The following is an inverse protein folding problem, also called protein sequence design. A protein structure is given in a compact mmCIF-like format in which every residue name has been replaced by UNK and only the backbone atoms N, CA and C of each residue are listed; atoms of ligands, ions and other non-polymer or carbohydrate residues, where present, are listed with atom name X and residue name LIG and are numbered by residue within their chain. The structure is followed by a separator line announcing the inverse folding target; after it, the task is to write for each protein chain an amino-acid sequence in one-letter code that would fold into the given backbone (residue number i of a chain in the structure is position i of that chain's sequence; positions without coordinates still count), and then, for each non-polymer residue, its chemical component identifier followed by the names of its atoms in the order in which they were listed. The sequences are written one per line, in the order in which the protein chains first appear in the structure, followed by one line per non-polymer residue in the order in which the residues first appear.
data_IF_051700895997
#
_entry.id   IF_051700895997
#
_cell.length_a   1.000
_cell.length_b   1.000
_cell.length_c   1.000
_cell.angle_alpha   90.00
_cell.angle_beta   90.00
_cell.angle_gamma   90.00
#
_symmetry.space_group_name_H-M   'P 1'
#
loop_
_entity.id
_entity.type
_entity.pdbx_description
1 polymer ?
#
# COMPACT_ATOMS: atom_id res chain seq x y z
N UNK A 1 -32.95 -34.50 32.84
CA UNK A 1 -32.48 -34.96 32.39
C UNK A 1 -32.19 -34.37 31.24
N UNK A 2 -31.57 -33.71 30.16
CA UNK A 2 -31.75 -32.28 29.13
C UNK A 2 -30.42 -32.41 28.95
N UNK A 3 -29.48 -33.89 28.47
CA UNK A 3 -27.97 -33.40 27.97
C UNK A 3 -28.32 -32.67 26.67
N UNK A 4 -27.69 -31.41 26.93
CA UNK A 4 -27.08 -30.26 26.26
C UNK A 4 -26.10 -30.98 25.35
N UNK A 5 -26.26 -31.27 23.99
CA UNK A 5 -25.14 -31.59 23.25
C UNK A 5 -24.13 -30.85 22.75
N UNK A 6 -23.34 -30.64 23.41
CA UNK A 6 -22.45 -29.90 23.42
C UNK A 6 -21.36 -29.79 21.90
N UNK A 7 -22.04 -29.20 21.17
CA UNK A 7 -21.08 -28.98 19.84
C UNK A 7 -19.73 -29.01 19.69
N UNK A 8 -18.85 -29.64 19.58
CA UNK A 8 -17.52 -29.24 19.29
C UNK A 8 -17.33 -27.80 18.46
N UNK A 9 -16.52 -26.67 18.78
CA UNK A 9 -16.56 -25.56 18.16
C UNK A 9 -15.47 -25.92 17.07
N UNK A 10 -16.13 -26.02 15.88
CA UNK A 10 -15.20 -26.16 15.22
C UNK A 10 -13.69 -25.00 14.61
N UNK A 11 -12.88 -25.11 14.27
CA UNK A 11 -12.02 -23.52 14.04
C UNK A 11 -11.81 -24.07 12.60
N UNK A 12 -11.85 -22.55 12.15
CA UNK A 12 -12.03 -21.95 10.92
C UNK A 12 -10.24 -21.65 10.62
N UNK A 13 -9.03 -21.66 9.73
CA UNK A 13 -7.77 -20.81 9.17
C UNK A 13 -8.30 -19.93 8.20
N UNK A 14 -7.62 -18.71 8.72
CA UNK A 14 -7.86 -17.63 8.09
C UNK A 14 -6.29 -16.77 7.97
N UNK A 15 -6.24 -16.33 6.86
CA UNK A 15 -5.45 -15.43 6.69
C UNK A 15 -5.74 -14.42 6.42
N UNK A 16 -5.21 -12.96 7.04
CA UNK A 16 -4.58 -11.68 6.92
C UNK A 16 -4.36 -11.20 5.54
N UNK A 17 -5.42 -10.51 4.66
CA UNK A 17 -4.96 -9.87 3.54
C UNK A 17 -3.49 -9.26 3.85
N UNK A 18 -3.89 -8.05 4.67
CA UNK A 18 -3.05 -6.97 5.10
C UNK A 18 -1.62 -7.45 5.32
N UNK A 19 -1.97 -7.98 6.98
CA UNK A 19 -0.43 -8.66 7.27
C UNK A 19 0.41 -10.27 6.85
N UNK A 20 -0.38 -10.89 6.47
CA UNK A 20 -0.24 -12.04 5.93
C UNK A 20 -0.28 -13.16 7.25
N UNK A 21 -0.63 -12.46 8.47
CA UNK A 21 -0.89 -13.73 9.90
C UNK A 21 -1.98 -14.41 9.65
N UNK A 22 -1.17 -15.83 9.87
CA UNK A 22 -2.00 -16.87 9.58
C UNK A 22 -2.84 -17.07 11.06
N UNK A 23 -4.19 -16.99 11.40
CA UNK A 23 -4.59 -17.14 12.47
C UNK A 23 -6.25 -17.66 12.72
N UNK A 24 -6.94 -18.29 13.80
CA UNK A 24 -7.85 -18.93 14.01
C UNK A 24 -9.28 -18.84 14.41
N UNK A 25 -10.17 -18.91 13.88
CA UNK A 25 -11.65 -18.06 14.19
C UNK A 25 -12.55 -19.46 14.48
N UNK A 26 -13.16 -19.22 15.44
CA UNK A 26 -14.51 -20.24 16.01
C UNK A 26 -15.54 -20.16 14.36
N UNK A 27 -16.03 -21.57 13.99
CA UNK A 27 -16.91 -21.15 12.70
C UNK A 27 -18.28 -20.86 13.06
N UNK A 28 -18.29 -20.74 14.38
CA UNK A 28 -20.09 -20.14 14.61
C UNK A 28 -19.67 -18.61 15.10
N UNK A 29 -18.23 -18.43 14.31
CA UNK A 29 -18.76 -16.44 14.83
C UNK A 29 -19.48 -15.43 14.35
N UNK A 30 -20.74 -14.97 14.56
CA UNK A 30 -21.61 -14.64 14.47
C UNK A 30 -21.53 -13.18 14.15
N UNK A 31 -20.11 -12.48 14.19
CA UNK A 31 -19.81 -10.97 14.19
C UNK A 31 -19.62 -10.47 12.79
N UNK A 32 -20.60 -10.05 12.38
CA UNK A 32 -19.86 -9.34 10.83
C UNK A 32 -18.58 -9.31 10.45
N UNK A 33 -17.28 -8.88 11.22
CA UNK A 33 -15.84 -9.26 11.18
C UNK A 33 -14.98 -9.50 11.96
N UNK A 34 -13.71 -9.92 12.30
CA UNK A 34 -12.99 -10.07 12.77
C UNK A 34 -11.05 -9.77 12.46
N UNK A 35 -11.00 -8.62 14.16
CA UNK A 35 -10.21 -8.22 14.28
C UNK A 35 -8.45 -8.77 14.19
N UNK A 36 -7.71 -8.34 13.08
CA UNK A 36 -6.39 -9.24 12.70
C UNK A 36 -5.69 -9.26 14.24
N UNK A 37 -4.92 -10.53 14.71
CA UNK A 37 -4.25 -10.49 15.92
C UNK A 37 -3.31 -9.47 16.48
N UNK A 38 -2.76 -9.37 14.28
CA UNK A 38 -1.56 -8.54 14.18
C UNK A 38 -1.20 -7.27 13.82
N UNK A 39 -1.73 -7.17 13.04
CA UNK A 39 -2.14 -5.80 11.87
C UNK A 39 -3.52 -4.75 13.22
N UNK A 40 -4.38 -5.50 13.54
CA UNK A 40 -5.51 -5.05 14.27
C UNK A 40 -6.70 -4.48 13.37
N UNK A 41 -6.43 -4.75 11.48
CA UNK A 41 -6.82 -4.56 10.87
C UNK A 41 -8.78 -5.57 10.65
N UNK A 42 -9.54 -4.52 10.55
CA UNK A 42 -11.35 -5.22 10.63
C UNK A 42 -11.18 -6.00 9.62
N UNK A 43 -11.18 -7.73 9.56
CA UNK A 43 -11.53 -8.63 8.10
C UNK A 43 -12.83 -9.20 8.20
N UNK A 44 -13.69 -8.43 6.88
CA UNK A 44 -15.35 -9.01 7.27
C UNK A 44 -14.75 -10.32 6.72
N UNK A 45 -15.69 -11.15 7.49
CA UNK A 45 -15.78 -12.46 7.37
C UNK A 45 -16.97 -13.14 6.17
N UNK A 46 -17.12 -13.05 5.49
CA UNK A 46 -18.47 -13.67 4.19
C UNK A 46 -19.12 -14.97 4.87
N UNK A 47 -20.38 -14.28 5.07
CA UNK A 47 -21.48 -15.18 5.80
C UNK A 47 -21.63 -16.68 5.12
N UNK A 48 -22.16 -17.51 5.89
CA UNK A 48 -21.45 -19.11 5.50
C UNK A 48 -22.61 -19.51 4.53
N UNK A 49 -23.63 -18.99 4.07
CA UNK A 49 -24.66 -18.35 3.24
C UNK A 49 -23.46 -18.45 1.89
N UNK A 50 -23.06 -17.64 1.69
CA UNK A 50 -21.99 -17.58 0.05
C UNK A 50 -21.43 -18.89 -0.25
N UNK A 51 -20.80 -19.31 0.96
CA UNK A 51 -19.79 -20.31 0.59
C UNK A 51 -20.67 -21.63 0.20
N UNK A 52 -21.56 -21.96 0.60
CA UNK A 52 -22.48 -23.41 -0.10
C UNK A 52 -22.98 -23.19 -1.02
N UNK A 53 -23.06 -22.03 -1.63
CA UNK A 53 -23.56 -21.99 -2.92
C UNK A 53 -22.42 -21.53 -4.20
N UNK A 54 -21.18 -21.16 -3.81
CA UNK A 54 -20.00 -21.23 -4.43
C UNK A 54 -19.68 -22.91 -4.56
N UNK A 55 -19.79 -23.33 -3.12
CA UNK A 55 -18.99 -25.43 -3.64
C UNK A 55 -20.12 -26.17 -4.27
N UNK A 56 -21.16 -25.38 -4.40
CA UNK A 56 -22.45 -26.35 -5.29
C UNK A 56 -21.90 -26.58 -6.58
N UNK A 57 -21.67 -25.26 -7.09
CA UNK A 57 -21.05 -25.26 -8.57
C UNK A 57 -20.27 -26.06 -9.06
N UNK A 58 -19.38 -26.24 -8.10
CA UNK A 58 -18.22 -27.24 -8.86
C UNK A 58 -18.00 -28.92 -8.55
N UNK A 59 -18.82 -29.59 -8.65
CA UNK A 59 -19.50 -30.84 -8.68
C UNK A 59 -19.85 -30.92 -9.80
N UNK A 60 -19.08 -31.26 -10.72
CA UNK A 60 -19.48 -32.62 -11.92
C UNK A 60 -17.69 -32.86 -12.79
N UNK A 61 -18.20 -34.23 -12.69
CA UNK A 61 -16.86 -34.90 -13.84
C UNK A 61 -15.35 -34.69 -13.42
N UNK A 62 -14.56 -35.31 -12.60
CA UNK A 62 -13.51 -35.95 -12.86
C UNK A 62 -13.70 -37.28 -13.92
N UNK A 63 -13.13 -37.01 -14.91
CA UNK A 63 -13.60 -39.01 -15.51
C UNK A 63 -13.58 -37.97 -17.04
N UNK A 64 -12.29 -37.47 -17.50
CA UNK A 64 -11.92 -37.26 -18.66
C UNK A 64 -10.57 -36.40 -19.23
N UNK A 65 -9.61 -37.46 -19.24
CA UNK A 65 -8.50 -36.66 -19.82
C UNK A 65 -8.35 -37.22 -21.24
N UNK A 66 -7.80 -36.24 -22.04
CA UNK A 66 -6.59 -36.64 -22.82
C UNK A 66 -6.22 -35.34 -23.41
N UNK A 67 -4.82 -35.77 -23.02
CA UNK A 67 -3.52 -35.60 -24.31
C UNK A 67 -3.82 -34.26 -24.51
N UNK A 68 -2.99 -33.07 -24.32
CA UNK A 68 -2.52 -32.08 -25.35
C UNK A 68 -1.63 -31.62 -24.99
N UNK A 69 -0.16 -32.32 -25.02
CA UNK A 69 1.29 -31.61 -25.11
C UNK A 69 1.61 -31.78 -26.47
N UNK A 70 1.50 -30.47 -27.09
CA UNK A 70 2.43 -29.95 -28.32
C UNK A 70 2.12 -28.47 -28.44
N UNK A 71 3.10 -27.98 -28.83
CA UNK A 71 3.70 -26.53 -29.19
C UNK A 71 2.91 -25.10 -28.05
N UNK A 72 4.36 -25.29 -27.63
CA UNK A 72 4.31 -23.28 -27.09
C UNK A 72 5.38 -23.47 -27.64
N UNK A 73 6.02 -22.37 -28.92
CA UNK A 73 6.74 -21.41 -28.70
C UNK A 73 6.06 -20.04 -29.24
N UNK A 74 6.73 -19.30 -29.01
CA UNK A 74 6.93 -17.69 -28.60
C UNK A 74 6.09 -16.92 -29.65
N UNK A 75 5.06 -16.29 -29.66
CA UNK A 75 4.58 -15.05 -30.13
C UNK A 75 5.46 -13.59 -29.50
N UNK A 76 6.50 -13.22 -29.40
CA UNK A 76 6.98 -12.23 -29.64
C UNK A 76 6.49 -11.28 -30.14
N UNK A 77 6.23 -10.03 -29.50
CA UNK A 77 5.84 -8.19 -29.55
C UNK A 77 4.80 -8.40 -28.47
N UNK A 78 4.82 -7.58 -27.58
CA UNK A 78 4.42 -6.74 -26.52
C UNK A 78 4.60 -5.61 -26.60
N UNK A 79 3.71 -4.22 -26.42
CA UNK A 79 4.40 -3.07 -26.85
C UNK A 79 4.39 -2.47 -25.51
N UNK A 80 5.34 -1.76 -25.13
CA UNK A 80 5.87 -1.48 -24.19
C UNK A 80 5.52 0.26 -23.38
N UNK A 81 4.83 0.32 -22.57
CA UNK A 81 4.99 1.58 -21.73
C UNK A 81 5.02 1.03 -19.83
N UNK A 82 3.83 0.54 -20.03
CA UNK A 82 3.88 -0.38 -18.17
C UNK A 82 4.32 -1.21 -18.32
N UNK A 83 4.62 -2.87 -19.35
CA UNK A 83 5.17 -3.71 -19.47
C UNK A 83 7.02 -3.77 -18.69
N UNK A 84 7.80 -2.22 -19.28
CA UNK A 84 8.89 -1.99 -18.85
C UNK A 84 8.93 -2.10 -17.58
N UNK A 85 7.89 -1.25 -16.95
CA UNK A 85 7.91 -1.09 -15.30
C UNK A 85 8.02 -2.39 -14.66
N UNK A 86 7.05 -3.36 -15.21
CA UNK A 86 6.61 -4.60 -14.63
C UNK A 86 7.90 -5.82 -15.13
N UNK A 87 8.42 -5.80 -15.96
CA UNK A 87 9.35 -6.40 -16.74
C UNK A 87 10.94 -7.05 -15.65
N UNK A 88 11.28 -5.61 -14.64
CA UNK A 88 12.28 -5.77 -13.80
C UNK A 88 12.02 -5.96 -12.37
N UNK A 89 10.76 -6.60 -12.02
CA UNK A 89 9.90 -7.36 -10.98
C UNK A 89 10.84 -9.24 -11.18
N UNK A 90 10.76 -9.50 -12.36
CA UNK A 90 11.12 -10.82 -12.04
C UNK A 90 12.08 -11.30 -12.90
N UNK A 91 13.04 -10.49 -12.99
CA UNK A 91 14.74 -10.66 -12.95
C UNK A 91 15.64 -10.82 -11.53
N UNK A 92 15.85 -10.89 -10.56
CA UNK A 92 16.46 -11.01 -9.55
C UNK A 92 16.83 -12.33 -10.28
N UNK A 93 17.89 -12.71 -10.09
CA UNK A 93 19.16 -14.10 -10.02
C UNK A 93 18.70 -14.67 -8.83
N UNK A 94 18.80 -15.84 -9.21
CA UNK A 94 18.36 -16.56 -7.79
C UNK A 94 19.75 -16.70 -6.87
N UNK A 95 19.93 -16.57 -5.82
CA UNK A 95 20.75 -16.00 -5.18
C UNK A 95 21.81 -17.65 -5.27
N UNK A 96 23.10 -17.20 -5.10
CA UNK A 96 24.28 -18.27 -5.69
C UNK A 96 24.19 -19.78 -4.52
N UNK A 97 23.29 -19.45 -3.50
CA UNK A 97 22.87 -20.85 -2.77
C UNK A 97 21.83 -21.55 -3.42
N UNK A 98 21.35 -21.71 -4.29
CA UNK A 98 20.09 -22.86 -5.41
C UNK A 98 21.00 -23.31 -6.51
N UNK A 99 22.53 -23.79 -6.12
CA UNK A 99 23.13 -24.66 -7.14
C UNK A 99 22.88 -25.77 -6.53
N UNK A 100 21.93 -26.67 -7.44
CA UNK A 100 22.00 -28.11 -7.03
C UNK A 100 23.41 -28.86 -6.79
N UNK A 101 23.80 -29.05 -5.42
CA UNK A 101 25.21 -29.91 -5.36
C UNK A 101 25.07 -31.29 -6.33
N UNK A 102 25.36 -31.41 -7.48
CA UNK A 102 25.76 -33.04 -8.16
C UNK A 102 26.49 -33.85 -6.62
N UNK A 103 25.15 -34.94 -6.56
CA UNK A 103 25.89 -35.92 -5.28
C UNK A 103 27.27 -36.88 -5.97
N UNK A 104 27.85 -36.70 -6.71
CA UNK A 104 28.39 -37.93 -7.48
C UNK A 104 29.91 -37.67 -7.74
N UNK A 105 30.08 -35.89 -7.24
CA UNK A 105 31.60 -35.31 -7.05
C UNK A 105 32.48 -35.42 -5.88
N UNK A 106 32.16 -36.23 -4.65
CA UNK A 106 32.75 -36.11 -3.32
C UNK A 106 33.40 -37.48 -3.29
N UNK A 107 34.76 -37.54 -3.15
CA UNK A 107 35.33 -39.01 -2.98
C UNK A 107 35.30 -39.45 -1.63
N UNK A 108 35.06 -40.43 -1.08
CA UNK A 108 34.88 -41.23 -0.38
C UNK A 108 36.21 -41.50 0.72
N UNK A 109 36.66 -40.94 1.75
CA UNK A 109 37.89 -41.20 2.35
C UNK A 109 37.62 -41.49 4.11
N UNK A 110 37.62 -43.02 4.77
CA UNK A 110 36.82 -43.29 5.42
C UNK A 110 37.24 -42.85 6.83
N UNK A 111 37.06 -42.37 7.72
CA UNK A 111 37.56 -41.75 8.52
C UNK A 111 36.76 -41.63 10.31
N UNK A 112 36.00 -43.56 10.49
CA UNK A 112 35.53 -43.86 11.10
C UNK A 112 35.69 -43.64 12.59
N UNK A 113 37.61 -43.04 12.45
CA UNK A 113 37.92 -43.36 13.98
C UNK A 113 38.13 -41.93 14.70
N UNK A 114 37.14 -40.21 14.30
CA UNK A 114 37.05 -39.35 14.34
C UNK A 114 36.04 -39.13 15.03
N UNK A 115 35.06 -39.59 14.47
CA UNK A 115 33.52 -39.32 14.29
C UNK A 115 33.55 -39.58 16.39
N UNK A 116 34.12 -40.94 16.05
CA UNK A 116 33.74 -41.70 18.18
C UNK A 116 34.03 -40.42 18.94
N UNK A 117 35.45 -39.90 18.63
CA UNK A 117 35.60 -38.97 19.43
C UNK A 117 35.12 -37.47 20.15
N UNK A 118 34.55 -37.04 18.86
CA UNK A 118 33.53 -36.05 18.93
C UNK A 118 32.52 -36.74 19.54
N UNK A 119 31.64 -37.75 19.01
CA UNK A 119 30.63 -37.83 19.92
C UNK A 119 30.13 -38.08 21.73
N UNK A 120 31.63 -38.92 21.96
CA UNK A 120 31.43 -38.75 23.19
C UNK A 120 32.19 -37.32 23.98
N UNK A 121 32.66 -36.55 23.29
CA UNK A 121 32.76 -35.04 24.11
C UNK A 121 31.80 -34.22 23.75
N UNK A 122 31.11 -34.02 22.74
CA UNK A 122 29.64 -33.82 22.73
C UNK A 122 28.38 -33.79 23.41
N UNK A 123 28.50 -35.01 24.38
CA UNK A 123 27.00 -35.18 24.74
C UNK A 123 27.47 -34.83 26.36
N UNK A 124 29.02 -35.35 26.98
CA UNK A 124 29.48 -34.94 28.32
C UNK A 124 29.25 -33.26 28.11
N UNK A 125 29.83 -32.21 27.22
CA UNK A 125 29.38 -30.94 27.21
C UNK A 125 28.17 -30.57 27.27
N UNK A 126 27.38 -31.11 26.79
CA UNK A 126 25.50 -30.88 26.38
C UNK A 126 25.31 -30.91 28.09
N UNK A 127 25.59 -31.94 28.44
CA UNK A 127 24.76 -32.38 29.93
C UNK A 127 25.58 -31.35 31.32
N UNK A 128 26.60 -30.85 31.10
CA UNK A 128 27.41 -29.44 31.92
C UNK A 128 26.28 -28.35 32.12
N UNK A 129 25.96 -28.43 30.46
CA UNK A 129 25.77 -26.73 30.01
C UNK A 129 24.11 -27.20 30.66
N UNK A 130 23.10 -27.96 30.76
CA UNK A 130 21.74 -28.51 30.73
C UNK A 130 21.91 -28.43 32.65
N UNK A 131 22.65 -29.38 33.04
CA UNK A 131 23.19 -28.85 34.40
C UNK A 131 23.61 -27.58 35.40
N UNK A 132 24.03 -26.43 34.17
CA UNK A 132 24.32 -25.41 34.96
C UNK A 132 22.94 -24.55 34.35
N UNK A 133 22.22 -24.65 33.44
CA UNK A 133 21.16 -23.66 33.05
C UNK A 133 19.78 -24.47 34.09
N UNK A 134 20.03 -25.46 34.43
CA UNK A 134 18.69 -26.00 35.67
C UNK A 134 19.47 -25.38 36.87
N UNK A 135 20.13 -25.38 37.42
CA UNK A 135 20.87 -24.87 38.78
C UNK A 135 20.50 -23.35 38.64
N UNK A 136 20.75 -22.14 37.39
CA UNK A 136 20.36 -21.29 37.58
C UNK A 136 18.81 -20.99 37.59
N UNK A 137 18.01 -21.46 37.31
CA UNK A 137 16.50 -21.72 37.05
C UNK A 137 15.99 -22.12 38.18
N UNK A 138 16.78 -23.19 39.33
CA UNK A 138 16.62 -23.64 40.90
C UNK A 138 16.99 -22.30 41.85
N UNK A 139 17.79 -21.52 41.50
CA UNK A 139 18.38 -20.72 42.48
C UNK A 139 17.33 -19.17 42.52
N UNK A 140 16.16 -18.86 41.76
CA UNK A 140 15.70 -17.73 40.96
C UNK A 140 14.02 -18.07 41.80
N UNK A 141 14.16 -18.61 42.44
CA UNK A 141 12.66 -18.35 43.05
C UNK A 141 12.76 -17.07 44.65
N UNK A 142 11.78 -15.99 44.37
CA UNK A 142 11.68 -15.35 45.78
C UNK A 142 13.06 -13.99 46.34
N UNK A 143 13.06 -12.84 45.18
CA UNK A 143 12.82 -11.84 45.81
C UNK A 143 12.90 -10.49 44.62
N UNK A 144 11.87 -9.99 44.09
CA UNK A 144 11.56 -8.51 44.00
C UNK A 144 10.40 -8.49 42.97
N UNK A 145 9.25 -7.87 43.42
CA UNK A 145 8.30 -7.00 42.65
C UNK A 145 9.11 -6.33 42.16
N UNK A 146 9.63 -6.19 40.87
CA UNK A 146 10.02 -5.09 40.10
C UNK A 146 8.73 -4.13 39.73
N UNK A 147 8.39 -3.11 39.49
CA UNK A 147 7.18 -2.64 39.09
C UNK A 147 7.51 -2.13 37.60
N UNK A 148 6.56 -2.18 36.89
CA UNK A 148 6.21 -2.49 35.71
C UNK A 148 6.45 -0.64 35.24
N UNK A 149 7.57 -0.23 34.95
CA UNK A 149 7.55 0.82 34.02
C UNK A 149 7.03 0.94 32.91
N UNK A 150 6.15 1.87 33.03
CA UNK A 150 5.68 1.98 31.84
C UNK A 150 5.74 2.71 30.70
N UNK A 151 5.51 1.46 29.78
CA UNK A 151 6.22 1.68 28.25
C UNK A 151 5.98 2.82 27.46
N UNK A 152 6.38 3.97 27.88
CA UNK A 152 6.00 5.12 27.41
C UNK A 152 5.62 4.88 25.33
N UNK A 153 4.10 4.95 25.22
CA UNK A 153 3.85 5.23 23.91
C UNK A 153 4.12 5.94 23.62
N UNK A 154 5.05 5.70 21.84
CA UNK A 154 5.51 6.63 21.24
C UNK A 154 4.49 7.67 21.22
N UNK A 155 4.97 8.79 20.61
CA UNK A 155 4.07 10.23 20.72
C UNK A 155 2.94 10.19 19.64
N UNK A 156 3.49 9.41 18.51
CA UNK A 156 2.86 9.50 17.34
C UNK A 156 1.53 8.32 17.19
N UNK A 157 1.70 7.49 18.21
CA UNK A 157 0.28 6.73 18.72
C UNK A 157 -0.51 7.06 19.48
N UNK A 158 0.07 8.43 20.31
CA UNK A 158 -0.81 8.99 21.41
C UNK A 158 -1.48 10.08 20.21
N UNK A 159 -0.72 10.29 19.56
CA UNK A 159 -1.20 11.42 18.44
C UNK A 159 -2.06 11.18 17.51
N UNK A 160 -2.43 9.68 17.51
CA UNK A 160 -3.53 9.28 16.32
C UNK A 160 -4.66 8.86 16.77
N UNK A 161 -4.35 8.66 18.53
CA UNK A 161 -5.65 8.32 19.40
C UNK A 161 -6.18 9.84 19.20
N UNK A 162 -6.22 10.53 19.71
CA UNK A 162 -6.45 12.17 20.13
C UNK A 162 -6.89 12.55 18.40
N UNK A 163 -5.90 12.08 16.90
CA UNK A 163 -6.58 13.11 15.83
C UNK A 163 -7.99 11.95 15.53
N UNK A 164 -8.34 10.87 15.87
CA UNK A 164 -9.20 10.21 15.16
C UNK A 164 -10.52 10.88 16.05
N UNK A 165 -10.17 11.28 17.60
CA UNK A 165 -11.42 11.72 18.21
C UNK A 165 -12.19 13.53 17.41
N UNK A 166 -11.25 13.67 16.35
CA UNK A 166 -10.37 15.53 15.99
C UNK A 166 -11.28 14.98 14.64
N UNK A 167 -11.85 13.98 14.03
CA UNK A 167 -12.44 14.38 12.80
C UNK A 167 -13.67 14.56 12.29
N UNK A 168 -13.18 15.88 12.12
CA UNK A 168 -14.90 17.06 11.78
C UNK A 168 -15.67 15.70 10.64
N UNK A 169 -16.82 15.17 11.65
CA UNK A 169 -17.55 14.49 11.49
C UNK A 169 -18.14 14.88 9.97
N UNK A 170 -17.76 14.43 8.95
CA UNK A 170 -18.39 14.69 7.50
C UNK A 170 -19.97 13.74 8.28
N UNK A 171 -20.99 14.83 8.46
CA UNK A 171 -22.21 14.06 8.53
C UNK A 171 -22.94 12.78 7.40
N UNK A 172 -22.73 11.99 8.15
CA UNK A 172 -22.93 10.53 7.36
C UNK A 172 -24.91 11.12 6.32
N UNK A 173 -25.33 11.79 7.05
CA UNK A 173 -26.65 12.27 6.48
C UNK A 173 -26.53 12.97 4.86
N UNK A 174 -25.69 13.63 4.90
CA UNK A 174 -25.36 14.40 3.72
C UNK A 174 -24.60 13.88 2.61
N UNK A 175 -24.04 12.71 2.92
CA UNK A 175 -23.68 11.79 1.65
C UNK A 175 -24.73 11.09 1.74
N UNK A 176 -25.63 10.36 2.50
CA UNK A 176 -26.85 9.62 2.35
C UNK A 176 -27.61 10.34 1.00
N UNK A 177 -27.47 11.51 1.40
CA UNK A 177 -28.98 12.41 0.57
C UNK A 177 -28.24 12.83 -1.02
N UNK A 178 -27.10 12.76 -1.06
CA UNK A 178 -26.34 12.87 -2.46
C UNK A 178 -26.15 11.42 -3.12
N UNK A 179 -26.56 9.99 -2.31
CA UNK A 179 -26.50 9.16 -3.35
C UNK A 179 -27.98 8.61 -3.58
N UNK A 180 -28.50 9.69 -3.42
CA UNK A 180 -30.32 9.85 -3.70
C UNK A 180 -30.07 10.49 -5.06
N UNK A 181 -29.84 11.47 -5.88
CA UNK A 181 -29.35 12.29 -6.73
C UNK A 181 -29.01 10.95 -7.74
N UNK A 182 -30.26 11.18 -8.61
CA UNK A 182 -30.27 10.46 -10.00
C UNK A 182 -28.79 10.70 -10.85
N UNK A 183 -28.56 11.68 -10.83
CA UNK A 183 -26.85 11.88 -11.33
C UNK A 183 -26.14 11.74 -10.40
N UNK A 184 -25.88 11.26 -9.68
CA UNK A 184 -24.85 10.43 -8.85
C UNK A 184 -24.75 8.78 -8.80
N UNK A 185 -25.50 8.49 -9.03
CA UNK A 185 -25.81 6.83 -8.90
C UNK A 185 -24.32 6.41 -10.10
N UNK A 186 -23.80 5.52 -9.31
CA UNK A 186 -22.71 4.45 -9.59
C UNK A 186 -22.40 4.15 -10.54
N UNK A 187 -24.03 3.61 -11.42
CA UNK A 187 -24.10 3.04 -12.91
C UNK A 187 -24.03 3.70 -13.80
N UNK A 188 -24.65 4.73 -13.33
CA UNK A 188 -24.59 5.95 -14.22
C UNK A 188 -23.54 7.25 -14.56
N UNK A 189 -23.03 7.68 -13.24
CA UNK A 189 -21.57 8.33 -13.39
C UNK A 189 -20.08 7.16 -13.65
N UNK A 190 -20.33 5.76 -13.74
CA UNK A 190 -19.47 4.54 -13.52
C UNK A 190 -19.27 4.72 -15.02
N UNK A 191 -20.58 4.67 -15.91
CA UNK A 191 -20.07 4.49 -17.47
C UNK A 191 -19.71 6.29 -17.75
N UNK A 192 -20.08 7.31 -17.60
CA UNK A 192 -19.85 8.29 -18.34
C UNK A 192 -18.21 8.47 -17.72
N UNK A 193 -17.57 8.44 -16.29
CA UNK A 193 -16.18 8.84 -16.36
C UNK A 193 -15.63 7.74 -17.18
N UNK A 194 -16.08 6.24 -17.19
CA UNK A 194 -15.55 4.70 -18.27
C UNK A 194 -15.07 5.39 -20.12
N UNK A 195 -16.13 6.24 -20.35
CA UNK A 195 -16.41 6.93 -21.56
C UNK A 195 -14.77 7.73 -22.19
N UNK A 196 -14.96 8.93 -20.86
CA UNK A 196 -13.80 9.37 -20.85
C UNK A 196 -12.75 8.88 -20.95
N UNK A 197 -12.52 8.37 -19.58
CA UNK A 197 -11.37 7.20 -19.70
C UNK A 197 -10.75 6.89 -21.00
N UNK A 198 -11.68 6.16 -21.89
CA UNK A 198 -11.40 5.54 -23.35
C UNK A 198 -10.70 6.62 -24.05
N UNK A 199 -11.42 7.57 -23.79
CA UNK A 199 -11.09 8.98 -25.14
C UNK A 199 -9.87 9.05 -24.76
N UNK A 200 -9.46 9.33 -23.11
CA UNK A 200 -7.79 9.63 -23.22
C UNK A 200 -7.06 8.60 -22.99
N UNK A 201 -7.56 7.55 -22.36
CA UNK A 201 -6.07 6.09 -22.87
C UNK A 201 -5.97 5.61 -24.44
N UNK A 202 -7.10 5.93 -24.72
CA UNK A 202 -7.25 5.12 -26.14
C UNK A 202 -6.82 6.12 -27.17
N UNK A 203 -6.45 7.49 -27.00
CA UNK A 203 -6.20 8.60 -28.22
C UNK A 203 -4.80 8.49 -28.54
N UNK A 204 -4.57 8.68 -29.45
CA UNK A 204 -2.87 8.30 -30.27
C UNK A 204 -2.14 9.75 -30.07
N UNK A 205 -2.55 10.56 -29.59
CA UNK A 205 -2.12 11.71 -29.41
C UNK A 205 -2.46 12.68 -27.37
N UNK A 206 -1.62 13.38 -27.00
CA UNK A 206 -1.94 13.66 -25.87
C UNK A 206 -2.90 15.03 -26.07
N UNK A 207 -2.41 15.46 -26.94
CA UNK A 207 -3.44 16.98 -27.93
C UNK A 207 -5.03 16.63 -27.69
N UNK A 208 -5.26 15.62 -27.99
CA UNK A 208 -6.58 14.80 -27.85
C UNK A 208 -7.42 15.04 -26.42
N UNK A 209 -6.58 15.19 -25.20
CA UNK A 209 -7.09 15.34 -24.10
C UNK A 209 -7.83 16.30 -23.53
N UNK A 210 -7.33 17.45 -24.10
CA UNK A 210 -7.36 18.66 -23.92
C UNK A 210 -8.97 19.34 -23.34
N UNK A 211 -9.92 18.56 -24.18
CA UNK A 211 -11.78 18.92 -23.91
C UNK A 211 -12.19 18.07 -22.43
N UNK A 212 -10.78 17.02 -21.73
CA UNK A 212 -11.19 16.57 -21.05
C UNK A 212 -10.77 16.57 -19.83
N UNK A 213 -9.58 17.13 -19.35
CA UNK A 213 -8.62 17.81 -18.63
C UNK A 213 -9.53 19.08 -17.69
N UNK A 214 -9.39 18.38 -16.79
CA UNK A 214 -9.50 19.59 -15.59
C UNK A 214 -8.18 20.68 -15.54
N UNK A 215 -9.08 21.80 -15.60
CA UNK A 215 -7.67 23.12 -15.81
C UNK A 215 -7.28 22.66 -17.05
N UNK A 216 -7.58 22.50 -18.09
CA UNK A 216 -6.59 22.08 -19.36
C UNK A 216 -5.99 23.39 -20.05
N UNK A 217 -6.09 24.67 -19.25
CA UNK A 217 -5.44 26.00 -19.38
C UNK A 217 -4.26 25.70 -18.82
N UNK A 218 -3.97 25.33 -17.58
CA UNK A 218 -2.60 24.92 -16.96
C UNK A 218 -2.13 23.90 -16.73
N UNK A 219 -3.02 22.92 -16.92
CA UNK A 219 -2.78 21.54 -17.25
C UNK A 219 -1.47 21.02 -18.57
N UNK A 220 -2.59 21.31 -19.80
CA UNK A 220 -2.02 20.97 -21.10
C UNK A 220 -0.48 21.36 -21.09
N UNK A 221 0.19 22.20 -20.90
CA UNK A 221 1.77 22.71 -20.79
C UNK A 221 2.51 21.63 -20.12
N UNK A 222 2.01 21.53 -18.90
CA UNK A 222 2.62 20.66 -18.17
C UNK A 222 2.94 18.72 -18.96
N UNK A 223 1.55 18.52 -19.27
CA UNK A 223 1.44 17.15 -20.20
C UNK A 223 2.15 17.49 -21.06
N UNK A 224 2.55 18.36 -21.89
CA UNK A 224 3.15 18.54 -23.55
C UNK A 224 4.54 18.07 -22.55
N UNK A 225 5.58 18.28 -22.05
CA UNK A 225 6.46 18.73 -21.40
C UNK A 225 6.85 17.23 -20.60
N UNK A 226 5.53 16.88 -20.14
CA UNK A 226 6.20 15.64 -19.76
C UNK A 226 6.10 14.23 -20.74
N UNK A 227 4.93 14.64 -21.56
CA UNK A 227 5.22 13.72 -22.54
C UNK A 227 6.24 13.89 -23.91
N UNK A 228 6.59 15.12 -23.85
CA UNK A 228 8.06 14.91 -25.13
C UNK A 228 8.91 14.73 -24.53
N UNK A 229 9.51 13.80 -23.06
CA UNK A 229 10.33 13.16 -22.73
C UNK A 229 10.22 12.06 -22.10
N UNK A 230 9.00 11.51 -22.14
CA UNK A 230 8.40 9.80 -21.68
C UNK A 230 6.92 10.04 -23.39
N UNK A 231 7.59 9.54 -24.48
CA UNK A 231 6.86 9.15 -25.73
C UNK A 231 4.86 8.64 -25.07
N UNK A 232 4.09 9.45 -25.19
CA UNK A 232 2.55 8.65 -24.90
C UNK A 232 2.66 7.63 -26.18
N UNK A 233 1.59 6.32 -25.50
CA UNK A 233 1.75 5.27 -26.34
C UNK A 233 0.12 4.93 -25.64
N UNK A 234 -1.00 4.37 -26.99
CA UNK A 234 -2.53 4.67 -26.27
C UNK A 234 -2.36 2.91 -25.74
N UNK A 235 -3.27 2.94 -24.14
CA UNK A 235 -3.76 1.49 -23.91
C UNK A 235 -5.15 1.49 -23.70
N UNK A 236 -5.09 0.47 -23.97
CA UNK A 236 -6.53 0.01 -24.14
C UNK A 236 -6.94 -0.01 -22.35
N UNK A 237 -7.99 0.37 -22.19
CA UNK A 237 -8.90 -0.07 -20.95
C UNK A 237 -10.01 -1.72 -21.07
N UNK A 238 -9.72 -2.13 -19.77
CA UNK A 238 -10.72 -3.36 -19.27
C UNK A 238 -11.91 -3.39 -19.87
N UNK A 239 -12.87 -3.85 -20.36
CA UNK A 239 -14.19 -4.01 -20.95
C UNK A 239 -15.21 -3.40 -19.67
N UNK A 240 -14.47 -4.05 -18.26
CA UNK A 240 -15.19 -3.41 -17.28
C UNK A 240 -14.79 -2.29 -16.54
N UNK A 241 -14.03 -1.60 -17.28
CA UNK A 241 -13.38 0.05 -16.77
C UNK A 241 -14.57 0.79 -16.25
N UNK A 242 -14.83 1.20 -15.11
CA UNK A 242 -16.01 2.09 -14.46
C UNK A 242 -17.10 1.15 -14.24
N UNK A 243 -17.02 -0.42 -14.48
CA UNK A 243 -17.91 -0.76 -13.58
C UNK A 243 -17.69 -1.23 -12.19
N UNK A 244 -16.33 -1.49 -11.93
CA UNK A 244 -15.30 -1.61 -10.82
C UNK A 244 -16.34 -0.41 -9.46
N UNK A 245 -15.41 -1.12 -8.21
CA UNK A 245 -15.36 0.44 -7.07
C UNK A 245 -15.34 2.35 -7.58
N UNK A 246 -16.17 2.37 -7.36
CA UNK A 246 -16.57 3.84 -7.09
C UNK A 246 -16.56 4.55 -6.03
N UNK A 247 -15.59 5.91 -5.56
CA UNK A 247 -15.93 6.08 -4.58
C UNK A 247 -16.75 8.02 -5.39
N UNK A 248 -17.38 8.25 -4.45
CA UNK A 248 -18.47 9.58 -5.45
C UNK A 248 -18.37 10.29 -4.40
N UNK A 249 -17.84 11.59 -4.55
CA UNK A 249 -17.46 12.69 -3.63
C UNK A 249 -17.44 13.80 -4.14
N UNK A 250 -19.10 14.54 -4.61
CA UNK A 250 -19.45 15.57 -4.93
C UNK A 250 -18.33 16.73 -5.12
N UNK A 251 -18.05 17.25 -5.78
CA UNK A 251 -17.97 17.15 -7.24
C UNK A 251 -17.01 16.03 -8.11
N UNK A 252 -16.28 14.97 -7.41
CA UNK A 252 -15.18 14.60 -7.33
C UNK A 252 -15.70 13.20 -7.15
N UNK A 253 -14.94 12.33 -8.40
CA UNK A 253 -15.35 10.76 -8.38
C UNK A 253 -14.15 10.15 -8.80
N UNK A 254 -13.55 9.30 -8.01
CA UNK A 254 -12.75 8.36 -7.76
C UNK A 254 -12.96 7.42 -8.11
N UNK A 255 -12.00 6.38 -9.56
CA UNK A 255 -12.23 5.22 -10.05
C UNK A 255 -11.70 4.67 -10.00
N UNK A 256 -11.41 3.25 -8.95
CA UNK A 256 -10.31 2.31 -8.98
C UNK A 256 -10.85 1.05 -10.36
N UNK A 257 -10.20 1.19 -11.29
CA UNK A 257 -10.21 0.41 -12.72
C UNK A 257 -9.03 -0.39 -12.94
N UNK A 258 -9.53 -1.62 -13.77
CA UNK A 258 -8.33 -2.67 -14.43
C UNK A 258 -7.65 -2.03 -16.08
N UNK A 259 -6.28 -1.94 -15.93
CA UNK A 259 -5.99 -1.95 -17.69
C UNK A 259 -6.84 -3.27 -18.21
N UNK A 260 -6.28 -3.34 -20.01
CA UNK A 260 -6.16 -4.71 -19.82
C UNK A 260 -5.24 -5.87 -19.96
N UNK A 261 -4.04 -5.47 -19.43
CA UNK A 261 -3.42 -6.36 -18.57
C UNK A 261 -3.28 -6.61 -17.11
N UNK A 262 -4.61 -6.37 -16.58
CA UNK A 262 -5.10 -6.69 -15.23
C UNK A 262 -4.07 -5.37 -14.27
N UNK A 263 -3.65 -4.60 -14.27
CA UNK A 263 -2.70 -3.73 -13.79
C UNK A 263 -4.11 -2.76 -13.45
N UNK A 264 -4.19 -2.69 -11.96
CA UNK A 264 -4.85 -1.81 -11.21
C UNK A 264 -4.39 -0.02 -11.43
N UNK A 265 -5.38 0.60 -11.73
CA UNK A 265 -5.33 2.21 -12.01
C UNK A 265 -6.50 2.67 -11.02
N UNK A 266 -5.68 4.16 -10.46
CA UNK A 266 -7.01 4.91 -9.88
C UNK A 266 -6.65 6.61 -11.10
N UNK A 267 -8.06 6.75 -11.06
CA UNK A 267 -8.39 7.96 -11.37
C UNK A 267 -8.88 8.90 -10.37
N UNK A 268 -8.71 9.74 -10.96
CA UNK A 268 -10.04 11.33 -10.54
C UNK A 268 -10.33 11.93 -11.30
N UNK A 269 -11.55 12.51 -11.05
CA UNK A 269 -12.41 12.99 -12.09
C UNK A 269 -13.08 13.83 -11.16
N UNK A 270 -13.32 14.88 -11.76
CA UNK A 270 -13.88 16.42 -11.21
C UNK A 270 -15.50 16.51 -12.28
N UNK A 271 -16.59 16.29 -12.01
CA UNK A 271 -18.02 16.44 -12.74
C UNK A 271 -17.97 17.93 -12.52
N UNK A 272 -17.77 18.46 -13.92
CA UNK A 272 -18.67 20.24 -14.05
C UNK A 272 -20.03 20.06 -14.71
N UNK A 273 -20.92 20.55 -14.19
CA UNK A 273 -22.43 20.13 -15.00
C UNK A 273 -22.47 18.64 -15.52
N UNK A 274 -22.42 18.14 -16.55
CA UNK A 274 -22.48 16.92 -17.44
C UNK A 274 -21.50 16.24 -17.69
N UNK A 275 -20.55 16.77 -17.93
CA UNK A 275 -18.95 16.84 -18.29
C UNK A 275 -18.37 16.36 -17.00
N UNK A 276 -17.36 15.11 -17.28
CA UNK A 276 -16.45 14.48 -16.10
C UNK A 276 -14.86 14.94 -16.86
N UNK A 277 -13.79 15.61 -16.16
CA UNK A 277 -12.81 16.34 -16.28
C UNK A 277 -11.95 15.39 -15.60
N UNK A 278 -10.96 15.06 -16.06
CA UNK A 278 -9.70 14.26 -15.95
C UNK A 278 -8.56 14.83 -15.06
N UNK A 279 -8.11 14.23 -13.97
CA UNK A 279 -6.89 15.27 -13.16
C UNK A 279 -5.70 14.74 -13.01
N UNK A 280 -5.25 14.93 -14.43
CA UNK A 280 -4.15 14.17 -15.19
C UNK A 280 -3.04 14.07 -13.82
N UNK A 281 -3.11 15.40 -13.17
CA UNK A 281 -1.86 15.53 -12.35
C UNK A 281 -2.12 14.64 -11.03
N UNK A 282 -2.69 14.15 -10.57
CA UNK A 282 -3.11 13.02 -9.77
C UNK A 282 -2.78 11.72 -10.53
N UNK A 283 -3.08 11.92 -11.90
CA UNK A 283 -2.85 10.05 -12.63
C UNK A 283 -1.46 9.73 -12.74
N UNK A 284 -0.73 11.20 -13.15
CA UNK A 284 0.88 10.99 -12.71
C UNK A 284 1.40 10.98 -11.51
N UNK A 285 0.92 11.92 -10.69
CA UNK A 285 1.84 12.12 -9.61
C UNK A 285 2.44 13.39 -10.22
N UNK A 286 2.15 14.53 -10.15
CA UNK A 286 2.87 14.96 -11.01
C UNK A 286 3.79 16.12 -9.63
N UNK A 287 4.90 16.52 -10.39
CA UNK A 287 6.35 17.47 -9.27
C UNK A 287 6.52 18.18 -9.88
N UNK A 288 6.96 19.45 -9.11
CA UNK A 288 7.37 20.53 -10.24
C UNK A 288 9.07 20.17 -10.98
N UNK A 289 9.59 18.96 -10.32
CA UNK A 289 10.88 18.74 -11.37
C UNK A 289 10.70 17.01 -10.60
N UNK A 290 11.41 16.45 -12.01
CA UNK A 290 11.82 14.76 -11.50
C UNK A 290 12.31 14.47 -10.48
N UNK A 291 12.19 13.43 -9.65
CA UNK A 291 12.86 12.90 -8.66
C UNK A 291 14.31 12.28 -8.53
N UNK A 292 14.24 12.18 -9.98
CA UNK A 292 15.87 12.00 -9.91
C UNK A 292 16.86 13.34 -10.34
N UNK A 293 16.35 14.01 -10.60
CA UNK A 293 17.35 15.46 -11.14
C UNK A 293 17.05 16.20 -9.75
N UNK A 294 15.94 16.00 -8.83
CA UNK A 294 15.89 16.65 -7.44
C UNK A 294 17.18 15.91 -6.33
N UNK A 295 17.50 14.87 -6.65
CA UNK A 295 18.25 13.82 -5.96
C UNK A 295 19.66 14.25 -6.71
N UNK A 296 20.04 14.28 -7.64
CA UNK A 296 21.00 15.01 -7.89
C UNK A 296 21.74 16.27 -8.40
N UNK A 297 20.88 17.66 -8.21
CA UNK A 297 21.01 18.79 -7.69
C UNK A 297 20.72 19.09 -6.59
N UNK A 298 20.34 18.30 -6.13
CA UNK A 298 19.73 18.83 -4.56
C UNK A 298 19.60 20.25 -4.11
N UNK A 299 18.18 21.06 -4.43
CA UNK A 299 18.22 22.42 -4.05
C UNK A 299 18.00 22.53 -2.98
N UNK A 300 18.48 23.57 -2.51
CA UNK A 300 18.31 24.17 -1.25
C UNK A 300 17.03 24.84 -1.38
N UNK A 301 16.44 25.18 -2.51
CA UNK A 301 15.25 26.26 -2.75
C UNK A 301 14.24 24.99 -2.35
N UNK A 302 12.94 25.09 -1.37
CA UNK A 302 11.76 24.29 -1.88
C UNK A 302 11.34 23.95 -3.15
N UNK A 303 10.63 22.80 -3.20
CA UNK A 303 10.27 22.41 -4.13
C UNK A 303 9.01 21.56 -4.27
N UNK A 304 7.87 21.22 -4.84
CA UNK A 304 6.35 20.73 -4.93
C UNK A 304 6.77 19.65 -5.40
N UNK A 305 6.36 18.52 -4.79
CA UNK A 305 6.71 17.20 -4.49
C UNK A 305 4.93 16.53 -4.17
N UNK A 306 4.46 15.61 -5.53
CA UNK A 306 3.17 14.57 -4.84
C UNK A 306 4.04 13.19 -4.43
N UNK A 307 3.91 12.76 -2.68
CA UNK A 307 4.24 11.66 -2.64
C UNK A 307 3.07 10.74 -1.86
N UNK A 308 3.59 9.73 -1.96
CA UNK A 308 3.12 8.72 -0.83
C UNK A 308 3.97 8.74 0.46
N UNK A 309 3.23 9.49 1.22
CA UNK A 309 3.94 9.44 3.06
C UNK A 309 3.20 8.49 3.55
N UNK A 310 4.40 7.87 4.53
CA UNK A 310 4.35 7.19 5.21
C UNK A 310 5.53 7.53 6.64
N UNK A 311 4.91 6.98 7.79
CA UNK A 311 5.61 7.18 9.22
C UNK A 311 7.09 6.33 9.01
N UNK A 312 8.45 6.58 9.29
CA UNK A 312 9.06 5.77 9.38
C UNK A 312 10.32 6.45 10.28
N UNK A 313 11.42 5.44 10.97
CA UNK A 313 12.78 5.67 11.63
C UNK A 313 13.39 5.60 10.96
N UNK A 314 13.97 6.45 9.77
CA UNK A 314 15.63 5.93 9.65
C UNK A 314 16.03 7.79 10.21
N UNK A 315 16.58 7.62 11.10
CA UNK A 315 17.54 8.61 11.60
C UNK A 315 19.27 8.23 11.33
N UNK A 316 19.48 9.18 10.38
CA UNK A 316 21.50 9.21 9.94
C UNK A 316 21.91 10.41 9.87
N UNK A 317 23.06 10.78 9.79
CA UNK A 317 24.07 11.92 10.02
C UNK A 317 23.31 12.93 10.71
N UNK A 318 22.88 14.25 9.81
CA UNK A 318 22.08 15.74 10.44
C UNK A 318 20.90 15.51 10.80
N UNK A 319 20.23 14.14 11.10
CA UNK A 319 19.25 13.73 11.62
C UNK A 319 19.10 12.47 12.52
N UNK A 320 20.13 12.70 13.54
CA UNK A 320 20.20 11.49 14.19
C UNK A 320 19.12 11.68 15.79
N UNK A 321 18.90 12.92 15.95
CA UNK A 321 18.08 13.54 17.23
C UNK A 321 16.58 13.05 17.00
N UNK A 322 16.31 12.00 17.45
CA UNK A 322 14.79 11.35 17.33
C UNK A 322 13.83 12.30 18.20
N UNK A 323 14.25 13.32 19.05
CA UNK A 323 13.63 14.23 19.84
C UNK A 323 13.92 15.62 19.18
N UNK A 324 14.55 15.58 18.02
CA UNK A 324 14.08 17.13 17.14
C UNK A 324 13.61 16.73 15.84
N UNK A 325 13.81 15.39 15.63
CA UNK A 325 13.43 15.24 14.29
C UNK A 325 11.96 13.98 13.97
N UNK A 326 10.99 14.65 13.51
CA UNK A 326 9.94 13.55 12.84
C UNK A 326 10.29 13.18 11.67
N UNK A 327 10.59 11.96 10.99
CA UNK A 327 10.87 11.50 10.15
C UNK A 327 9.89 10.55 9.30
N UNK A 328 9.63 10.72 8.18
CA UNK A 328 8.64 10.28 6.86
C UNK A 328 9.08 9.94 5.65
N UNK A 329 8.45 8.56 5.25
CA UNK A 329 9.24 7.83 3.80
C UNK A 329 8.54 8.59 2.98
N UNK A 330 9.34 9.40 1.90
CA UNK A 330 8.44 10.06 1.19
C UNK A 330 8.61 8.42 -0.24
N UNK A 331 7.43 8.64 -1.03
CA UNK A 331 7.87 7.42 -2.77
C UNK A 331 7.38 8.44 -3.28
N UNK A 332 7.47 8.33 -4.72
CA UNK A 332 6.96 8.39 -5.89
C UNK A 332 6.03 7.47 -6.27
N UNK A 333 4.91 7.63 -7.33
CA UNK A 333 3.27 6.69 -7.43
C UNK A 333 4.02 5.29 -7.63
N UNK A 334 5.22 5.46 -8.51
CA UNK A 334 5.67 3.66 -9.05
C UNK A 334 6.30 3.86 -7.94
N UNK A 335 6.72 4.27 -6.41
CA UNK A 335 7.50 3.78 -5.76
C UNK A 335 9.11 3.60 -6.65
N UNK A 336 9.79 4.10 -7.16
CA UNK A 336 10.74 3.86 -8.03
C UNK A 336 11.67 4.82 -7.41
N UNK A 337 11.33 5.77 -6.70
CA UNK A 337 11.90 6.96 -5.79
C UNK A 337 11.53 7.31 -4.18
N UNK A 338 12.61 7.10 -3.49
CA UNK A 338 12.83 7.22 -1.86
C UNK A 338 13.10 8.41 -1.94
N UNK A 339 12.70 9.55 -1.03
CA UNK A 339 12.90 10.25 0.26
C UNK A 339 12.52 10.21 1.41
N UNK A 340 13.59 10.58 2.37
CA UNK A 340 13.46 10.37 3.76
C UNK A 340 13.35 12.19 4.18
N UNK A 341 11.87 12.32 4.18
CA UNK A 341 11.49 13.72 4.75
C UNK A 341 11.58 14.02 6.26
N UNK A 342 12.06 14.88 6.57
CA UNK A 342 12.13 15.63 7.99
C UNK A 342 11.49 16.78 8.60
N UNK A 343 10.83 17.05 9.56
CA UNK A 343 10.18 18.13 10.16
C UNK A 343 10.96 18.31 11.63
N UNK A 344 11.37 19.15 11.59
CA UNK A 344 12.05 19.57 13.47
C UNK A 344 10.52 19.66 14.51
N UNK A 345 10.56 19.00 15.02
CA UNK A 345 9.06 18.65 16.05
C UNK A 345 9.16 19.66 16.95
N UNK A 346 10.78 19.96 17.43
CA UNK A 346 10.44 21.39 18.56
C UNK A 346 10.14 22.47 17.81
N UNK A 347 9.63 22.97 17.01
CA UNK A 347 9.16 24.13 15.93
C UNK A 347 7.99 24.07 15.46
N UNK A 348 7.77 22.74 15.17
CA UNK A 348 6.28 22.95 13.62
C UNK A 348 5.96 21.20 14.24
N UNK A 349 5.47 21.37 14.99
CA UNK A 349 4.63 20.69 15.83
C UNK A 349 3.31 20.85 15.18
N UNK A 350 2.35 21.59 14.64
CA UNK A 350 1.49 21.58 13.68
C UNK A 350 1.87 21.25 12.35
N UNK A 351 2.97 21.37 11.46
CA UNK A 351 3.15 20.43 10.55
C UNK A 351 3.04 18.95 10.37
N UNK A 352 3.95 18.39 11.71
CA UNK A 352 3.75 17.33 12.09
C UNK A 352 2.56 16.42 12.17
N UNK A 353 1.34 17.34 12.77
CA UNK A 353 -0.04 16.72 12.92
C UNK A 353 -1.03 17.37 11.91
N UNK A 354 -0.55 18.22 10.39
CA UNK A 354 -0.56 18.04 9.42
C UNK A 354 -0.94 16.96 7.88
N UNK A 355 0.87 16.39 8.59
CA UNK A 355 1.42 15.81 7.39
C UNK A 355 1.35 14.11 7.86
N UNK A 356 1.01 13.90 9.01
CA UNK A 356 0.31 12.94 9.50
C UNK A 356 -0.17 11.79 8.56
N UNK A 357 0.26 10.39 8.34
CA UNK A 357 -0.13 9.59 7.26
C UNK A 357 -1.14 8.71 8.03
N UNK A 358 -1.89 7.75 7.42
CA UNK A 358 -2.47 6.27 7.57
C UNK A 358 -1.49 5.56 7.70
N UNK A 359 -1.52 4.19 7.97
CA UNK A 359 -0.75 3.44 8.47
C UNK A 359 -0.69 2.75 6.85
N UNK A 360 -1.17 3.04 6.17
CA UNK A 360 -1.15 2.32 4.70
C UNK A 360 -0.70 3.49 3.63
N UNK A 361 -0.41 4.46 4.48
CA UNK A 361 0.42 5.89 3.54
C UNK A 361 -0.82 6.75 2.91
N UNK A 362 -0.76 7.98 2.74
CA UNK A 362 -1.14 9.38 2.93
C UNK A 362 -0.65 9.93 1.78
N UNK A 363 -1.47 9.58 0.70
CA UNK A 363 -1.11 10.89 -0.87
C UNK A 363 -0.95 12.47 -0.23
N UNK A 364 0.03 12.66 -0.39
CA UNK A 364 0.07 14.05 -0.17
C UNK A 364 0.98 15.04 -0.84
N UNK A 365 0.46 16.37 -0.93
CA UNK A 365 1.51 17.83 -1.97
C UNK A 365 2.10 18.31 -0.76
N UNK A 366 3.37 18.37 -1.08
CA UNK A 366 4.59 19.00 -0.04
C UNK A 366 5.59 19.79 -0.91
N UNK A 367 6.39 20.71 0.05
CA UNK A 367 7.13 21.49 -0.34
C UNK A 367 8.49 20.63 0.42
N UNK A 368 9.75 20.22 -0.45
CA UNK A 368 10.94 19.77 0.19
C UNK A 368 12.21 20.04 -0.24
N UNK A 369 12.92 20.63 0.25
CA UNK A 369 14.60 21.18 0.19
C UNK A 369 15.47 19.99 0.66
N UNK A 370 16.50 20.24 0.24
CA UNK A 370 18.08 19.74 0.47
C UNK A 370 18.10 20.78 1.63
N UNK A 371 18.77 20.47 3.10
CA UNK A 371 19.57 21.02 3.45
C UNK A 371 20.84 21.90 2.84
N UNK A 372 21.53 22.95 3.34
CA UNK A 372 22.47 23.51 3.24
C UNK A 372 23.89 22.25 2.87
N UNK A 373 23.75 21.62 3.79
CA UNK A 373 25.08 20.86 4.33
C UNK A 373 24.67 19.15 3.89
N UNK A 374 24.05 19.23 2.95
CA UNK A 374 23.45 17.71 2.02
C UNK A 374 24.25 16.51 2.16
N UNK A 375 24.64 15.88 2.76
CA UNK A 375 25.74 14.44 2.86
C UNK A 375 24.89 13.44 1.89
N UNK A 376 23.65 13.02 2.12
CA UNK A 376 22.88 11.99 1.49
C UNK A 376 22.09 12.84 0.68
N UNK A 377 22.07 11.84 -0.74
CA UNK A 377 20.36 12.20 -1.70
C UNK A 377 19.26 11.74 -1.44
N UNK A 378 18.96 11.25 -0.24
CA UNK A 378 17.57 11.02 -0.21
C UNK A 378 16.85 11.24 1.07
N UNK A 379 17.42 12.30 1.59
CA UNK A 379 17.38 13.31 2.61
C UNK A 379 16.82 14.60 3.04
N UNK A 380 15.66 14.93 2.77
CA UNK A 380 15.39 16.41 2.68
C UNK A 380 14.21 16.61 4.08
N UNK A 381 14.05 17.78 4.07
CA UNK A 381 14.25 18.87 5.17
C UNK A 381 12.03 19.01 4.59
N UNK A 382 10.85 18.57 5.16
CA UNK A 382 9.83 19.03 4.66
C UNK A 382 9.58 20.67 5.16
N UNK A 383 8.95 21.45 4.26
CA UNK A 383 8.96 22.91 4.48
C UNK A 383 7.29 23.14 5.00
N UNK A 384 6.70 22.56 3.64
CA UNK A 384 5.24 23.16 4.34
C UNK A 384 4.38 21.69 3.35
N UNK A 385 3.07 21.23 3.92
CA UNK A 385 2.26 20.66 3.01
C UNK A 385 1.32 21.79 2.47
N UNK A 386 1.64 21.84 1.21
CA UNK A 386 0.75 22.18 -0.06
C UNK A 386 -0.68 21.48 0.20
N UNK A 387 -1.26 20.20 0.02
CA UNK A 387 -2.28 19.84 0.35
C UNK A 387 -2.44 18.23 0.41
N UNK A 388 -3.22 18.25 2.27
CA UNK A 388 -3.22 16.82 2.65
C UNK A 388 -3.63 15.37 2.09
N UNK A 389 -4.08 15.83 0.62
CA UNK A 389 -4.47 14.48 -0.14
C UNK A 389 -4.33 15.38 -1.72
N UNK A 390 -3.65 14.67 -2.91
CA UNK A 390 -3.83 14.93 -4.08
C UNK A 390 -4.95 15.43 -5.00
N UNK A 391 -6.07 15.81 -4.50
CA UNK A 391 -6.94 16.20 -4.88
C UNK A 391 -7.17 17.58 -3.72
N UNK A 392 -7.59 18.67 -4.31
CA UNK A 392 -7.99 19.73 -3.35
C UNK A 392 -9.42 19.56 -2.50
N UNK A 393 -9.19 19.33 -1.41
CA UNK A 393 -10.42 19.51 -0.51
C UNK A 393 -11.21 20.43 -0.87
N UNK A 394 -10.71 21.67 -0.95
CA UNK A 394 -11.41 22.96 -0.81
C UNK A 394 -12.80 22.82 -2.42
N UNK A 395 -12.72 21.61 -3.50
CA UNK A 395 -12.97 21.21 -4.71
C UNK A 395 -14.49 20.82 -4.08
N UNK A 396 -14.27 19.69 -2.96
CA UNK A 396 -15.88 19.68 -2.60
C UNK A 396 -16.72 20.47 -1.93
N UNK A 397 -17.75 20.41 -2.33
CA UNK A 397 -18.84 21.30 -2.08
C UNK A 397 -19.98 20.19 -1.21
N UNK A 398 -18.94 21.02 0.06
CA UNK A 398 -20.32 20.35 1.11
C UNK A 398 -21.86 20.83 0.74
N UNK A 399 -23.41 20.27 0.46
CA UNK A 399 -24.15 21.24 0.20
C UNK A 399 -24.38 21.60 1.55
N UNK A 400 -24.38 22.80 1.65
CA UNK A 400 -24.96 24.05 3.19
C UNK A 400 -26.80 23.43 2.66
N UNK A 401 -27.16 22.76 3.82
CA UNK A 401 -28.61 23.28 4.07
C UNK A 401 -29.07 24.36 4.42
N UNK A 402 -29.36 25.35 3.52
CA UNK A 402 -30.19 26.66 3.90
C UNK A 402 -31.15 26.06 4.58
N UNK A 403 -31.19 26.47 6.16
CA UNK A 403 -32.33 26.02 7.22
C UNK A 403 -32.74 26.75 6.59
N UNK A 404 -34.65 26.37 6.12
CA UNK A 404 -35.76 26.62 5.99
C UNK A 404 -36.56 27.23 7.13
#
# INVERSE_FOLDING_TARGET
MSEAVKKSAGWGSFVCPSCRLVFRIPRDHDGYGVVCPGCKEMLAIPDDVKIHKMLEGFKTSSDDQPEIKAKLQPAAEATTHQAAMHKHMASSSSPDWERDVDPDEVPKRSNHLVLSLLYLGGVTGFVMICWALFSVVTTVELEEVVERSDEEVPLWQQMNEELEVQKPAVKETGIVAIAQDENWRSDVVGAKVGEVARHIFEAESVEEWEPYLYDAENVMPKVRAYYAENPWKPVKLSEQFGSGALTVIPPLVKVSGELADYSIIHLLFERVGDKFLFDWEYWVGWSEMPWQEFKDEKPSEPKVFRAVCYYDNYYAYGFRDDKKWQVYRLESIDSEHVLYGYIDQTTNMGLIGAVAPHSDGSRITIKVHYPEDARARNQVLIDELVMPDWYDVERIQVPVEEEK
#
